data_IF_226790523426
#
_entry.id   IF_226790523426
#
_cell.length_a   1.000
_cell.length_b   1.000
_cell.length_c   1.000
_cell.angle_alpha   90.00
_cell.angle_beta   90.00
_cell.angle_gamma   90.00
#
_symmetry.space_group_name_H-M   'P 1'
#
loop_
_entity.id
_entity.type
_entity.pdbx_description
1 polymer ?
#
# COMPACT_ATOMS: atom_id res chain seq x y z
N UNK A 1 -25.75 9.59 22.40
CA UNK A 1 -24.33 9.81 23.81
C UNK A 1 -23.92 11.13 23.49
N UNK A 2 -23.15 11.72 22.06
CA UNK A 2 -22.18 13.14 22.12
C UNK A 2 -23.12 14.04 22.47
N UNK A 3 -24.82 14.33 22.79
CA UNK A 3 -25.54 15.26 23.24
C UNK A 3 -25.51 15.08 24.19
N UNK A 4 -26.09 13.73 24.83
CA UNK A 4 -25.70 13.64 26.37
C UNK A 4 -24.50 13.69 27.33
N UNK A 5 -23.68 13.54 26.92
CA UNK A 5 -22.31 13.93 27.52
C UNK A 5 -22.08 15.44 27.34
N UNK A 6 -22.21 16.27 26.71
CA UNK A 6 -22.78 17.46 26.40
C UNK A 6 -24.08 18.40 27.73
N UNK A 7 -24.59 17.37 27.19
CA UNK A 7 -26.02 17.73 28.38
C UNK A 7 -25.51 17.90 29.79
N UNK A 8 -24.70 16.53 30.19
CA UNK A 8 -24.19 16.46 31.58
C UNK A 8 -23.26 17.41 32.03
N UNK A 9 -21.94 17.50 30.72
CA UNK A 9 -21.14 19.04 30.99
C UNK A 9 -22.05 20.00 31.34
N UNK A 10 -22.94 20.87 30.66
CA UNK A 10 -23.22 22.02 31.46
C UNK A 10 -24.12 21.64 32.57
N UNK A 11 -24.68 20.56 32.71
CA UNK A 11 -25.67 20.42 34.28
C UNK A 11 -24.52 20.24 35.15
N UNK A 12 -23.41 19.95 35.22
CA UNK A 12 -22.10 19.55 35.95
C UNK A 12 -21.60 21.40 36.36
N UNK A 13 -21.47 21.92 35.15
CA UNK A 13 -21.18 23.14 35.04
C UNK A 13 -21.64 24.26 36.15
N UNK A 14 -23.43 24.19 36.25
CA UNK A 14 -23.92 24.84 36.56
C UNK A 14 -23.88 24.39 38.29
N UNK A 15 -23.99 22.81 38.42
CA UNK A 15 -24.14 22.62 39.92
C UNK A 15 -22.83 22.76 40.61
N UNK A 16 -21.96 22.42 39.73
CA UNK A 16 -20.32 22.49 40.77
C UNK A 16 -20.60 20.61 40.87
N UNK A 17 -21.13 20.33 40.56
CA UNK A 17 -20.85 18.82 40.86
C UNK A 17 -20.03 17.85 39.99
N UNK A 18 -18.74 17.39 40.45
CA UNK A 18 -17.45 16.78 40.57
C UNK A 18 -18.20 15.47 39.71
N UNK A 19 -18.87 14.51 40.45
CA UNK A 19 -19.40 13.11 39.71
C UNK A 19 -20.13 13.34 38.42
N UNK A 20 -21.03 14.33 38.12
CA UNK A 20 -21.49 14.48 36.84
C UNK A 20 -20.32 14.67 35.80
N UNK A 21 -19.30 15.56 36.14
CA UNK A 21 -18.10 15.41 35.80
C UNK A 21 -17.19 14.77 34.98
N UNK A 22 -17.34 13.58 35.95
CA UNK A 22 -16.67 12.58 35.73
C UNK A 22 -17.55 11.83 34.86
N UNK A 23 -18.37 11.42 35.03
CA UNK A 23 -19.65 11.05 34.04
C UNK A 23 -19.52 11.55 32.53
N UNK A 24 -19.85 13.04 32.40
CA UNK A 24 -19.55 13.35 31.29
C UNK A 24 -18.29 13.13 30.66
N UNK A 25 -16.70 12.86 31.37
CA UNK A 25 -16.00 12.70 30.97
C UNK A 25 -15.33 11.07 30.47
N UNK A 26 -16.14 10.42 30.90
CA UNK A 26 -16.19 8.90 30.26
C UNK A 26 -17.24 8.87 29.62
N UNK A 27 -18.40 9.32 29.62
CA UNK A 27 -19.41 9.09 27.79
C UNK A 27 -18.35 9.62 26.66
N UNK A 28 -18.02 11.06 26.92
CA UNK A 28 -16.96 11.61 26.01
C UNK A 28 -15.75 10.67 25.23
N UNK A 29 -15.24 10.20 26.24
CA UNK A 29 -13.95 9.47 25.61
C UNK A 29 -14.91 8.13 24.90
N UNK A 30 -15.78 7.58 25.74
CA UNK A 30 -16.35 6.13 25.03
C UNK A 30 -16.73 6.56 23.43
N UNK A 31 -17.22 7.60 23.33
CA UNK A 31 -18.27 8.39 22.59
C UNK A 31 -17.24 8.56 21.04
N UNK A 32 -15.14 9.25 21.31
CA UNK A 32 -14.63 9.23 21.01
C UNK A 32 -14.05 7.99 20.48
N UNK A 33 -13.82 6.81 21.45
CA UNK A 33 -13.29 5.91 20.58
C UNK A 33 -14.36 4.69 19.80
N UNK A 34 -15.77 5.24 19.81
CA UNK A 34 -16.69 4.41 19.26
C UNK A 34 -16.59 5.09 17.82
N UNK A 35 -16.26 6.70 17.66
CA UNK A 35 -16.32 7.62 16.61
C UNK A 35 -14.69 7.08 15.74
N UNK A 36 -13.58 6.87 16.26
CA UNK A 36 -12.64 6.69 15.95
C UNK A 36 -12.88 5.32 15.55
N UNK A 37 -12.89 4.04 15.98
CA UNK A 37 -13.59 2.28 15.58
C UNK A 37 -14.16 2.98 14.44
N UNK A 38 -15.26 3.48 14.28
CA UNK A 38 -16.31 3.72 13.28
C UNK A 38 -15.18 4.70 11.72
N UNK A 39 -14.73 5.13 12.00
CA UNK A 39 -13.41 6.00 11.23
C UNK A 39 -12.85 4.80 10.50
N UNK A 40 -12.11 4.27 11.11
CA UNK A 40 -11.35 2.56 11.01
C UNK A 40 -12.05 1.95 10.47
N UNK A 41 -12.81 1.69 10.66
CA UNK A 41 -13.82 0.08 10.11
C UNK A 41 -14.21 0.83 8.46
N UNK A 42 -14.95 2.46 8.59
CA UNK A 42 -15.32 2.88 7.53
C UNK A 42 -13.60 3.12 6.23
N UNK A 43 -12.63 3.63 6.96
CA UNK A 43 -11.34 3.49 6.32
C UNK A 43 -11.14 2.28 5.29
N UNK A 44 -10.76 1.25 6.34
CA UNK A 44 -10.88 -0.21 6.02
C UNK A 44 -11.55 -1.20 4.76
N UNK A 45 -13.38 -0.40 4.72
CA UNK A 45 -14.26 -0.87 3.78
C UNK A 45 -13.98 0.13 2.38
N UNK A 46 -13.19 1.29 2.66
CA UNK A 46 -13.05 2.04 1.63
C UNK A 46 -11.94 1.58 1.12
N UNK A 47 -10.72 1.46 1.48
CA UNK A 47 -9.73 0.45 1.30
C UNK A 47 -9.64 -0.59 0.38
N UNK A 48 -10.34 -1.38 0.83
CA UNK A 48 -10.78 -3.12 0.91
C UNK A 48 -11.65 -2.93 -0.01
N UNK A 49 -12.53 -1.67 -1.00
CA UNK A 49 -13.00 -1.36 -1.99
C UNK A 49 -11.96 -0.77 -3.16
N UNK A 50 -11.23 0.15 -2.74
CA UNK A 50 -10.21 0.76 -3.67
C UNK A 50 -9.43 -0.85 -4.19
N UNK A 51 -9.08 -1.70 -3.49
CA UNK A 51 -8.19 -2.48 -4.10
C UNK A 51 -9.06 -4.12 -4.50
N UNK A 52 -10.22 -3.74 -4.58
CA UNK A 52 -11.47 -4.46 -5.26
C UNK A 52 -11.59 -4.41 -6.96
N UNK A 53 -11.27 -5.38 -8.03
CA UNK A 53 -11.20 -5.81 -9.10
C UNK A 53 -13.21 -5.64 -9.50
N UNK A 54 -13.30 -4.37 -10.36
CA UNK A 54 -14.64 -4.60 -10.50
C UNK A 54 -15.54 -2.76 -10.43
N UNK A 55 -16.80 -3.09 -10.40
CA UNK A 55 -17.75 -1.85 -10.14
C UNK A 55 -17.31 -0.77 -8.92
N UNK A 56 -17.14 -1.48 -7.95
CA UNK A 56 -16.99 -1.04 -6.44
C UNK A 56 -15.29 -0.13 -6.32
N UNK A 57 -14.47 -0.82 -7.09
CA UNK A 57 -13.27 0.54 -7.11
C UNK A 57 -14.10 1.63 -8.13
N UNK A 58 -14.40 1.32 -9.36
CA UNK A 58 -15.00 2.30 -9.88
C UNK A 58 -15.73 3.47 -9.20
N UNK A 59 -16.25 3.13 -8.56
CA UNK A 59 -17.38 3.79 -7.55
C UNK A 59 -16.64 4.81 -6.41
N UNK A 60 -15.52 3.83 -5.61
CA UNK A 60 -14.76 4.44 -4.54
C UNK A 60 -13.54 5.80 -5.75
N UNK A 61 -13.37 5.51 -6.87
CA UNK A 61 -12.34 6.68 -7.89
C UNK A 61 -13.09 7.87 -8.18
N UNK A 62 -14.26 7.14 -8.41
CA UNK A 62 -15.23 8.53 -9.01
C UNK A 62 -15.72 9.62 -7.81
N UNK A 63 -16.32 8.77 -6.34
CA UNK A 63 -16.29 9.62 -5.29
C UNK A 63 -15.00 10.04 -4.93
N UNK A 64 -14.01 10.27 -5.27
CA UNK A 64 -12.65 10.15 -4.70
C UNK A 64 -12.14 12.09 -5.71
N UNK A 65 -12.93 11.35 -7.10
CA UNK A 65 -12.76 12.75 -7.99
C UNK A 65 -12.72 13.83 -7.96
N UNK A 66 -13.88 14.12 -6.86
CA UNK A 66 -14.09 15.31 -6.14
C UNK A 66 -13.34 15.98 -5.35
N UNK A 67 -12.23 15.08 -4.66
CA UNK A 67 -11.22 15.90 -3.75
C UNK A 67 -10.14 16.26 -4.16
N UNK A 68 -9.48 15.69 -5.63
CA UNK A 68 -8.32 16.19 -6.69
C UNK A 68 -8.84 17.49 -7.09
N UNK A 69 -10.12 18.48 -6.83
CA UNK A 69 -10.08 19.66 -7.35
C UNK A 69 -9.19 20.69 -6.55
N UNK A 70 -7.99 21.60 -7.61
CA UNK A 70 -7.18 22.44 -7.13
C UNK A 70 -7.20 23.29 -6.11
N UNK A 71 -8.51 23.84 -5.61
CA UNK A 71 -8.63 24.50 -4.71
C UNK A 71 -7.98 24.53 -2.99
N UNK A 72 -8.04 22.58 -2.88
CA UNK A 72 -8.04 21.98 -1.61
C UNK A 72 -7.26 20.78 -1.03
N UNK A 73 -6.62 20.87 -2.82
CA UNK A 73 -5.70 19.23 -2.55
C UNK A 73 -4.48 19.72 -1.97
N UNK A 74 -3.36 18.53 -1.75
CA UNK A 74 -1.96 19.00 -2.18
C UNK A 74 -1.54 17.94 -2.70
N UNK A 75 -2.16 17.67 -4.09
CA UNK A 75 -1.82 17.22 -5.19
C UNK A 75 -2.17 18.02 -6.20
N UNK A 76 -1.53 18.70 -6.51
CA UNK A 76 -1.22 19.64 -7.96
C UNK A 76 -1.45 19.20 -9.30
N UNK A 77 -1.24 18.13 -9.80
CA UNK A 77 -1.42 17.25 -10.70
C UNK A 77 -0.10 15.95 -11.02
N UNK A 78 -0.29 15.18 -11.70
CA UNK A 78 0.54 14.23 -12.17
C UNK A 78 1.22 14.87 -13.45
N UNK A 79 2.58 14.23 -13.55
CA UNK A 79 3.55 14.09 -14.79
C UNK A 79 3.47 12.93 -15.58
N UNK A 80 3.02 12.76 -16.49
CA UNK A 80 3.14 11.75 -17.29
C UNK A 80 4.54 11.66 -17.58
N UNK A 81 4.99 9.91 -18.17
CA UNK A 81 6.17 9.89 -18.68
C UNK A 81 7.02 11.03 -19.99
N UNK A 82 6.04 11.06 -20.80
CA UNK A 82 6.02 12.06 -21.63
C UNK A 82 6.84 13.72 -21.36
N UNK A 83 6.68 13.85 -19.63
CA UNK A 83 6.61 15.40 -19.49
C UNK A 83 5.28 16.27 -19.07
N UNK A 84 4.31 15.65 -19.84
CA UNK A 84 3.33 16.59 -20.15
C UNK A 84 2.37 16.75 -18.40
N UNK A 85 2.06 17.92 -17.88
CA UNK A 85 1.31 17.73 -16.74
C UNK A 85 0.16 17.43 -16.68
N UNK A 86 -0.78 16.59 -16.27
CA UNK A 86 -1.90 16.14 -16.23
C UNK A 86 -2.44 17.05 -14.69
N UNK A 87 -3.13 17.96 -15.05
CA UNK A 87 -4.39 18.78 -14.10
C UNK A 87 -5.13 18.79 -13.94
N UNK A 88 -5.86 18.12 -15.21
CA UNK A 88 -7.41 18.01 -15.06
C UNK A 88 -7.93 16.84 -13.87
N UNK A 89 -8.85 17.27 -12.93
CA UNK A 89 -9.03 16.22 -12.09
C UNK A 89 -9.63 14.41 -12.23
N UNK A 90 -10.50 14.55 -13.82
CA UNK A 90 -10.74 13.46 -14.81
C UNK A 90 -9.91 12.43 -14.86
N UNK A 91 -9.13 13.48 -15.79
CA UNK A 91 -7.47 12.40 -16.13
C UNK A 91 -6.80 12.00 -15.17
N UNK A 92 -6.60 13.09 -14.21
CA UNK A 92 -6.03 12.45 -13.15
C UNK A 92 -6.27 11.19 -12.23
N UNK A 93 -7.35 10.79 -11.74
CA UNK A 93 -7.87 10.11 -11.07
C UNK A 93 -8.12 8.59 -12.12
N UNK A 94 -7.95 8.98 -13.47
CA UNK A 94 -8.46 7.71 -14.29
C UNK A 94 -6.98 7.23 -14.35
N UNK A 95 -5.89 7.98 -14.47
CA UNK A 95 -4.55 7.75 -14.51
C UNK A 95 -3.70 7.01 -13.44
N UNK A 96 -4.41 7.33 -12.90
CA UNK A 96 -4.30 6.78 -10.86
C UNK A 96 -4.73 5.39 -10.74
N UNK A 97 -6.00 5.66 -11.62
CA UNK A 97 -6.55 4.06 -11.43
C UNK A 97 -5.76 2.62 -12.08
N UNK A 98 -5.41 3.41 -13.30
CA UNK A 98 -4.69 2.58 -13.81
C UNK A 98 -3.24 1.99 -13.54
N UNK A 99 -2.25 2.78 -13.29
CA UNK A 99 -1.34 2.70 -12.30
C UNK A 99 -1.48 1.54 -11.38
N UNK A 100 -2.65 2.00 -10.58
CA UNK A 100 -2.65 1.17 -9.42
C UNK A 100 -2.93 -0.40 -9.82
N UNK A 101 -3.96 -0.57 -11.26
CA UNK A 101 -4.90 -1.14 -11.77
C UNK A 101 -3.54 -2.72 -12.20
N UNK A 102 -2.41 -1.43 -12.92
CA UNK A 102 -1.16 -2.16 -13.60
C UNK A 102 -0.25 -2.87 -11.91
N UNK A 103 -0.22 -2.18 -11.46
CA UNK A 103 0.53 -2.68 -10.12
C UNK A 103 -0.16 -3.76 -9.11
N UNK A 104 -1.11 -4.00 -9.30
CA UNK A 104 -2.01 -4.78 -8.76
C UNK A 104 -2.16 -6.20 -9.26
N UNK A 105 -1.93 -6.33 -11.32
CA UNK A 105 -1.79 -7.25 -12.01
C UNK A 105 -0.73 -7.32 -11.62
N UNK A 106 -0.81 -8.91 -11.13
CA UNK A 106 0.01 -10.15 -9.90
C UNK A 106 1.41 -10.02 -10.95
N UNK A 107 2.77 -9.59 -10.46
CA UNK A 107 3.86 -9.59 -11.04
C UNK A 107 4.13 -11.37 -11.57
N UNK A 108 3.92 -11.43 -12.89
CA UNK A 108 3.67 -12.98 -13.55
C UNK A 108 4.96 -13.44 -12.58
N UNK A 109 4.01 -14.08 -11.76
CA UNK A 109 5.28 -15.07 -10.66
C UNK A 109 6.06 -16.15 -11.74
N UNK A 110 7.42 -15.15 -12.67
CA UNK A 110 8.27 -16.41 -13.56
C UNK A 110 8.81 -17.69 -12.04
N UNK A 111 7.60 -18.25 -12.18
CA UNK A 111 8.04 -19.95 -11.45
C UNK A 111 9.55 -20.14 -12.54
N UNK A 112 10.24 -20.53 -12.19
CA UNK A 112 11.25 -21.33 -12.68
C UNK A 112 11.00 -22.22 -13.73
N UNK A 113 10.95 -22.53 -14.58
CA UNK A 113 10.75 -23.73 -15.66
C UNK A 113 10.75 -24.46 -14.59
N UNK A 114 9.47 -25.93 -14.27
CA UNK A 114 9.48 -26.78 -13.51
C UNK A 114 10.71 -27.63 -13.96
N UNK A 115 11.65 -27.88 -12.78
CA UNK A 115 13.23 -28.49 -12.93
C UNK A 115 12.45 -29.59 -14.39
N UNK A 116 12.68 -29.30 -15.21
CA UNK A 116 13.14 -30.70 -16.37
C UNK A 116 14.11 -30.73 -16.69
N UNK A 117 14.73 -31.92 -16.02
CA UNK A 117 16.29 -32.50 -15.46
C UNK A 117 17.14 -32.03 -16.98
N UNK A 118 17.52 -31.02 -16.87
CA UNK A 118 18.66 -30.17 -17.35
C UNK A 118 19.78 -31.51 -17.99
N UNK A 119 19.65 -31.36 -19.62
CA UNK A 119 19.77 -32.19 -20.83
C UNK A 119 21.09 -32.95 -20.57
N UNK A 120 21.81 -33.58 -20.14
CA UNK A 120 22.57 -34.62 -19.49
C UNK A 120 23.82 -33.63 -20.29
N UNK A 121 24.98 -32.54 -19.48
CA UNK A 121 25.65 -32.11 -19.92
C UNK A 121 26.75 -32.94 -20.61
N UNK A 122 26.77 -32.92 -21.95
CA UNK A 122 27.92 -33.54 -22.57
C UNK A 122 29.15 -32.81 -22.58
N UNK A 123 30.00 -33.18 -21.17
CA UNK A 123 31.71 -32.53 -21.58
C UNK A 123 32.21 -33.03 -22.51
N UNK A 124 32.33 -31.80 -23.81
CA UNK A 124 33.40 -32.71 -24.86
C UNK A 124 34.71 -32.58 -24.50
N UNK A 125 34.75 -33.01 -23.41
CA UNK A 125 36.18 -33.55 -22.73
C UNK A 125 35.62 -34.57 -21.72
N UNK A 126 35.24 -35.29 -21.80
CA UNK A 126 34.49 -36.58 -20.88
C UNK A 126 35.45 -37.89 -20.96
N UNK A 127 36.31 -38.06 -21.67
CA UNK A 127 37.44 -39.22 -21.99
C UNK A 127 38.70 -38.83 -22.08
N UNK A 128 39.17 -37.13 -22.00
CA UNK A 128 40.68 -36.76 -21.95
C UNK A 128 40.88 -36.65 -20.54
N UNK A 129 41.87 -37.40 -20.43
CA UNK A 129 42.76 -37.42 -19.18
C UNK A 129 43.61 -36.10 -18.86
N UNK A 130 43.16 -35.59 -17.84
CA UNK A 130 43.95 -34.31 -17.32
C UNK A 130 45.26 -35.12 -16.81
N UNK A 131 46.09 -33.79 -17.86
CA UNK A 131 47.51 -34.23 -17.21
C UNK A 131 47.98 -33.74 -15.90
N UNK A 132 49.04 -34.64 -15.01
CA UNK A 132 49.58 -34.27 -14.19
C UNK A 132 49.77 -33.29 -13.86
N UNK A 133 49.45 -32.59 -13.19
CA UNK A 133 50.21 -31.25 -13.07
C UNK A 133 51.31 -31.07 -12.05
N UNK A 134 52.79 -31.13 -12.19
CA UNK A 134 53.79 -30.88 -11.08
C UNK A 134 53.64 -29.56 -9.91
N UNK A 135 54.54 -30.16 -8.80
CA UNK A 135 54.26 -28.95 -8.25
C UNK A 135 55.02 -27.52 -8.68
N UNK A 136 56.17 -27.56 -9.29
CA UNK A 136 56.57 -26.18 -9.66
C UNK A 136 55.81 -25.41 -10.38
N UNK A 137 55.11 -26.24 -11.30
CA UNK A 137 54.05 -25.12 -12.02
C UNK A 137 52.81 -24.82 -11.51
N UNK A 138 52.63 -25.10 -10.73
CA UNK A 138 51.35 -25.28 -9.06
C UNK A 138 52.09 -23.64 -8.41
N UNK A 139 53.50 -23.71 -7.83
CA UNK A 139 53.69 -22.84 -7.38
C UNK A 139 54.51 -21.31 -8.76
N UNK A 140 54.74 -21.73 -9.90
CA UNK A 140 54.47 -20.36 -10.58
C UNK A 140 53.30 -20.01 -10.85
N UNK A 141 51.97 -20.53 -10.87
CA UNK A 141 50.80 -19.69 -10.69
C UNK A 141 50.33 -18.79 -9.73
N UNK A 142 50.76 -19.12 -8.81
CA UNK A 142 50.72 -18.85 -7.45
C UNK A 142 51.70 -17.54 -7.22
N UNK A 143 52.27 -17.17 -7.92
CA UNK A 143 53.18 -15.82 -7.81
C UNK A 143 52.98 -15.39 -8.84
N UNK A 144 52.09 -15.15 -9.55
CA UNK A 144 51.64 -13.89 -10.57
C UNK A 144 49.88 -13.26 -9.52
#
# INVERSE_FOLDING_TARGET
MLAQSRSLSFRAKRTGDIELRKVAGRLRNQTRYELKCFQNEQLSKQLKERHAPGETSRIFWSKTKRHFIKASASLKGFFSSTGEIINDPQRMADRAADHYGKLLEAPTVMRPQPYVDTPPVQWENSNELIPPVTYPEILNVLRT
#
